data_IF_334987040308
#
_entry.id   IF_334987040308
#
_cell.length_a   1.000
_cell.length_b   1.000
_cell.length_c   1.000
_cell.angle_alpha   90.00
_cell.angle_beta   90.00
_cell.angle_gamma   90.00
#
_symmetry.space_group_name_H-M   'P 1'
#
loop_
_entity.id
_entity.type
_entity.pdbx_description
1 polymer ?
#
# COMPACT_ATOMS: atom_id res chain seq x y z
N UNK A 1 24.74 -32.08 -67.08
CA UNK A 1 25.13 -31.46 -65.79
C UNK A 1 24.69 -29.94 -65.57
N UNK A 2 23.49 -29.23 -64.80
CA UNK A 2 22.66 -28.78 -65.18
C UNK A 2 22.70 -26.92 -65.41
N UNK A 3 21.47 -26.84 -66.07
CA UNK A 3 21.81 -25.39 -67.27
C UNK A 3 21.40 -24.23 -65.99
N UNK A 4 21.89 -23.31 -66.55
CA UNK A 4 21.41 -21.77 -66.81
C UNK A 4 20.86 -20.93 -65.76
N UNK A 5 21.67 -19.94 -64.78
CA UNK A 5 21.77 -18.34 -65.48
C UNK A 5 20.59 -17.64 -64.62
N UNK A 6 20.86 -16.76 -64.38
CA UNK A 6 20.25 -15.24 -63.80
C UNK A 6 18.80 -14.80 -64.13
N UNK A 7 18.47 -14.08 -63.12
CA UNK A 7 17.24 -13.30 -63.98
C UNK A 7 16.36 -13.34 -62.61
N UNK A 8 15.36 -12.27 -62.01
CA UNK A 8 15.11 -10.56 -61.69
C UNK A 8 14.62 -10.79 -60.67
N UNK A 9 13.94 -9.22 -60.30
CA UNK A 9 13.16 -8.56 -60.25
C UNK A 9 12.71 -8.46 -58.64
N UNK A 10 13.09 -7.02 -58.43
CA UNK A 10 12.11 -6.45 -57.57
C UNK A 10 10.51 -6.58 -57.24
N UNK A 11 10.24 -6.73 -56.40
CA UNK A 11 8.58 -6.06 -55.74
C UNK A 11 8.64 -5.94 -54.18
N UNK A 12 8.41 -4.41 -53.84
CA UNK A 12 7.06 -4.37 -53.19
C UNK A 12 6.65 -4.33 -51.57
N UNK A 13 6.98 -3.92 -50.72
CA UNK A 13 6.04 -3.92 -49.64
C UNK A 13 4.56 -4.92 -48.77
N UNK A 14 4.79 -5.30 -47.82
CA UNK A 14 3.91 -5.61 -46.90
C UNK A 14 3.84 -4.58 -45.52
N UNK A 15 3.33 -3.94 -45.03
CA UNK A 15 3.55 -3.80 -43.59
C UNK A 15 2.19 -4.36 -43.05
N UNK A 16 2.96 -5.48 -42.26
CA UNK A 16 2.13 -5.84 -41.23
C UNK A 16 2.17 -5.77 -39.57
N UNK A 17 2.31 -4.19 -39.44
CA UNK A 17 1.59 -3.92 -37.97
C UNK A 17 0.42 -4.47 -37.77
N UNK A 18 0.54 -4.61 -36.04
CA UNK A 18 -1.23 -5.57 -35.53
C UNK A 18 -1.06 -6.49 -35.40
N UNK A 19 -0.24 -7.14 -33.90
CA UNK A 19 -1.39 -8.41 -32.57
C UNK A 19 -0.11 -8.16 -32.17
N UNK A 20 -0.42 -7.20 -31.21
CA UNK A 20 0.59 -7.47 -29.67
C UNK A 20 -0.32 -6.32 -28.64
N UNK A 21 -1.31 -5.34 -28.83
CA UNK A 21 -1.63 -5.02 -27.50
C UNK A 21 -1.47 -5.59 -26.88
N UNK A 22 -0.55 -6.13 -25.87
CA UNK A 22 -0.69 -7.10 -24.43
C UNK A 22 -1.83 -5.37 -23.93
N UNK A 23 -2.92 -5.49 -23.38
CA UNK A 23 -3.68 -4.61 -22.68
C UNK A 23 -2.95 -5.80 -21.33
N UNK A 24 -1.78 -5.37 -21.06
CA UNK A 24 -1.62 -5.55 -19.69
C UNK A 24 -1.79 -4.33 -19.02
N UNK A 25 -3.31 -4.43 -18.79
CA UNK A 25 -3.93 -3.21 -18.09
C UNK A 25 -3.50 -3.49 -16.67
N UNK A 26 -2.19 -2.21 -16.31
CA UNK A 26 -1.28 -2.30 -15.28
C UNK A 26 -2.24 -1.92 -14.15
N UNK A 27 -2.83 -3.23 -13.55
CA UNK A 27 -4.33 -3.12 -13.06
C UNK A 27 -3.59 -2.13 -11.73
N UNK A 28 -4.17 -1.05 -12.09
CA UNK A 28 -4.67 0.30 -11.02
C UNK A 28 -4.62 -0.44 -9.44
N UNK A 29 -2.98 -0.26 -8.98
CA UNK A 29 -2.98 -0.36 -7.42
C UNK A 29 -4.01 0.24 -6.87
N UNK A 30 -5.34 -0.74 -6.39
CA UNK A 30 -6.32 0.10 -6.02
C UNK A 30 -6.31 1.15 -4.73
N UNK A 31 -5.98 2.34 -5.01
CA UNK A 31 -5.42 3.15 -3.94
C UNK A 31 -5.83 2.61 -3.00
N UNK A 32 -4.94 3.33 -1.68
CA UNK A 32 -5.16 3.00 -0.49
C UNK A 32 -6.65 3.32 -0.14
N UNK A 33 -7.94 2.90 0.55
CA UNK A 33 -9.26 2.90 0.96
C UNK A 33 -8.68 3.00 2.50
N UNK A 34 -8.67 3.98 3.15
CA UNK A 34 -8.66 3.68 4.70
C UNK A 34 -9.67 4.64 5.20
N UNK A 35 -9.99 3.66 6.63
CA UNK A 35 -11.27 4.14 7.56
C UNK A 35 -10.49 4.28 8.79
N UNK A 36 -11.34 5.43 9.74
CA UNK A 36 -10.53 5.26 11.19
C UNK A 36 -12.20 4.80 11.87
N UNK A 37 -11.96 4.15 12.73
CA UNK A 37 -13.30 3.68 13.98
C UNK A 37 -12.88 3.90 15.35
N UNK A 38 -14.01 3.58 15.88
CA UNK A 38 -13.98 3.35 17.40
C UNK A 38 -13.09 3.61 18.15
N UNK A 39 -12.33 5.50 17.52
CA UNK A 39 -11.44 6.17 18.41
C UNK A 39 -11.49 6.67 19.80
N UNK A 40 -11.06 6.10 20.73
CA UNK A 40 -11.15 6.59 22.17
C UNK A 40 -9.62 6.96 23.14
N UNK A 41 -9.98 7.79 23.88
CA UNK A 41 -8.65 7.68 24.36
C UNK A 41 -9.69 7.60 26.30
N UNK A 42 -9.21 6.17 27.10
CA UNK A 42 -9.28 6.30 28.53
C UNK A 42 -8.70 7.74 29.11
N UNK A 43 -9.12 7.93 30.18
CA UNK A 43 -9.32 8.72 31.35
C UNK A 43 -7.63 8.51 31.58
N UNK A 44 -6.52 9.40 31.72
CA UNK A 44 -5.02 9.10 32.53
C UNK A 44 -5.30 9.30 33.26
N UNK A 45 -4.39 8.40 34.52
CA UNK A 45 -4.05 8.70 35.98
C UNK A 45 -3.35 9.92 36.28
N UNK A 46 -2.88 11.11 35.00
CA UNK A 46 -2.16 12.06 35.15
C UNK A 46 -2.17 12.53 34.06
N UNK A 47 -1.12 14.03 33.83
CA UNK A 47 -1.57 14.77 32.76
C UNK A 47 -0.24 14.69 31.74
N UNK A 48 0.52 13.56 31.73
CA UNK A 48 1.85 13.69 31.17
C UNK A 48 1.84 12.58 30.32
N UNK A 49 0.77 11.54 30.10
CA UNK A 49 1.15 10.77 29.79
C UNK A 49 -0.74 9.70 29.19
N UNK A 50 -0.61 10.07 28.08
CA UNK A 50 -2.53 9.22 27.53
C UNK A 50 -2.21 8.04 26.70
N UNK A 51 -3.21 6.98 26.36
CA UNK A 51 -3.14 6.46 25.49
C UNK A 51 -4.68 6.34 24.58
N UNK A 52 -4.03 6.65 23.08
CA UNK A 52 -5.34 6.78 22.35
C UNK A 52 -5.20 4.96 21.97
N UNK A 53 -6.69 4.94 21.34
CA UNK A 53 -7.14 3.40 20.66
C UNK A 53 -8.14 3.54 19.56
N UNK A 54 -7.57 3.21 18.43
CA UNK A 54 -8.72 3.14 17.46
C UNK A 54 -8.37 1.54 16.16
N UNK A 55 -9.18 1.77 15.52
CA UNK A 55 -9.01 0.40 14.00
C UNK A 55 -9.14 1.58 12.92
N UNK A 56 -7.87 1.07 12.16
CA UNK A 56 -7.48 1.96 11.08
C UNK A 56 -7.80 0.33 9.97
N UNK A 57 -8.72 0.52 9.22
CA UNK A 57 -9.60 -0.13 8.56
C UNK A 57 -8.66 0.37 6.58
N UNK A 58 -8.19 -0.90 5.43
CA UNK A 58 -8.04 -0.56 4.14
C UNK A 58 -8.53 -1.78 3.72
N UNK A 59 -9.63 -0.78 2.50
CA UNK A 59 -10.60 -1.66 2.09
C UNK A 59 -9.49 -1.80 0.35
N UNK A 60 -8.83 -0.83 0.30
CA UNK A 60 -7.79 -0.49 -0.51
C UNK A 60 -6.96 -2.01 -1.07
N UNK A 61 -6.56 -2.29 -2.17
CA UNK A 61 -5.53 -3.54 -2.68
C UNK A 61 -4.08 -3.45 -2.56
N UNK A 62 -4.15 -2.72 -2.02
CA UNK A 62 -2.56 -2.45 -1.58
C UNK A 62 -2.40 -2.02 0.01
N UNK A 63 -1.58 -2.63 0.55
CA UNK A 63 -0.99 -2.48 1.88
C UNK A 63 -0.25 -1.06 1.91
N UNK A 64 -0.55 0.22 3.21
CA UNK A 64 -0.01 1.17 3.69
C UNK A 64 0.59 1.52 4.87
N UNK A 65 1.28 2.45 5.27
CA UNK A 65 1.59 2.24 6.59
C UNK A 65 1.15 3.59 7.45
N UNK A 66 0.81 3.03 8.78
CA UNK A 66 0.99 4.33 9.66
C UNK A 66 2.20 4.79 10.36
N UNK A 67 2.62 6.03 9.61
CA UNK A 67 3.95 6.73 9.67
C UNK A 67 4.40 7.40 11.17
N UNK A 68 2.80 8.43 11.45
CA UNK A 68 2.65 9.36 12.17
C UNK A 68 1.27 9.46 12.64
N UNK A 69 1.44 9.72 13.90
CA UNK A 69 0.00 10.42 14.55
C UNK A 69 0.09 11.94 15.06
N UNK A 70 -0.19 12.91 14.92
CA UNK A 70 -0.79 14.08 15.28
C UNK A 70 -1.56 14.79 15.92
N UNK A 71 -1.45 15.51 16.98
CA UNK A 71 -2.84 16.01 18.06
C UNK A 71 -2.48 17.22 18.78
N UNK A 72 -3.72 18.05 18.71
CA UNK A 72 -3.36 19.13 19.30
C UNK A 72 -3.43 19.40 21.08
N UNK A 73 -3.92 18.26 21.47
CA UNK A 73 -3.83 18.03 22.71
C UNK A 73 -2.41 17.61 23.18
N UNK A 74 -1.64 17.28 22.42
CA UNK A 74 -0.15 16.13 22.89
C UNK A 74 0.89 17.16 22.03
N UNK A 75 2.28 17.36 22.99
CA UNK A 75 3.32 18.02 22.40
C UNK A 75 3.89 16.81 21.24
N UNK A 76 3.89 15.74 21.30
CA UNK A 76 4.36 14.56 20.48
C UNK A 76 3.54 13.43 20.94
N UNK A 77 3.33 12.51 19.64
CA UNK A 77 2.85 11.34 19.90
C UNK A 77 3.36 10.25 18.71
N UNK A 78 3.83 8.97 19.78
CA UNK A 78 4.54 8.19 19.34
C UNK A 78 3.75 6.63 19.10
N UNK A 79 4.29 5.75 18.74
CA UNK A 79 3.68 4.49 18.27
C UNK A 79 3.69 3.91 18.83
N UNK A 80 3.11 2.72 19.43
CA UNK A 80 3.68 1.63 20.76
C UNK A 80 2.77 -0.26 19.98
N UNK A 81 4.30 -0.80 20.05
CA UNK A 81 3.80 -2.55 19.80
C UNK A 81 3.78 -2.90 21.41
N UNK A 82 2.68 -3.57 21.77
CA UNK A 82 3.02 -4.31 23.36
C UNK A 82 3.20 -5.94 23.21
N UNK A 83 4.34 -6.42 23.90
CA UNK A 83 4.72 -7.62 23.51
C UNK A 83 5.34 -8.06 25.31
N UNK A 84 4.75 -9.06 25.73
CA UNK A 84 4.63 -9.45 26.85
C UNK A 84 4.50 -8.67 28.08
N UNK A 85 3.48 -7.18 27.90
CA UNK A 85 3.35 -6.72 28.54
C UNK A 85 4.13 -5.36 28.70
N UNK A 86 5.15 -5.39 28.01
CA UNK A 86 5.96 -3.99 27.72
C UNK A 86 5.80 -3.33 26.35
N UNK A 87 5.51 -2.10 26.25
CA UNK A 87 5.39 -1.10 25.64
C UNK A 87 6.94 -0.89 24.42
N UNK A 88 6.89 -0.98 23.22
CA UNK A 88 7.49 -0.60 22.49
C UNK A 88 7.84 0.26 21.29
N UNK A 89 8.29 1.55 21.41
CA UNK A 89 8.30 2.40 20.39
C UNK A 89 8.77 2.03 18.85
N UNK A 90 7.48 2.14 17.69
CA UNK A 90 7.85 2.03 16.79
C UNK A 90 7.99 2.84 15.48
N UNK A 91 8.80 3.28 14.52
CA UNK A 91 8.57 4.52 13.51
C UNK A 91 7.46 4.07 12.86
N UNK A 92 7.07 3.03 12.59
CA UNK A 92 5.43 2.71 11.60
C UNK A 92 4.95 1.41 11.71
N UNK A 93 3.40 1.10 11.34
CA UNK A 93 3.12 0.03 11.60
C UNK A 93 2.80 -0.41 10.19
N UNK A 94 2.32 -1.30 9.70
CA UNK A 94 1.81 -1.98 8.34
C UNK A 94 0.11 -1.91 8.63
N UNK A 95 -0.38 -1.64 7.28
CA UNK A 95 -2.06 -1.66 7.33
C UNK A 95 -1.90 -2.49 6.38
N UNK A 96 -2.89 -3.56 6.20
CA UNK A 96 -2.44 -4.92 5.53
C UNK A 96 -3.48 -4.11 4.51
N UNK A 97 -3.58 -4.62 3.35
CA UNK A 97 -4.27 -4.62 2.18
C UNK A 97 -5.85 -5.46 2.09
N UNK A 98 -7.05 -5.03 1.52
CA UNK A 98 -8.27 -5.70 2.31
C UNK A 98 -7.75 -6.17 4.09
N UNK A 99 -7.50 -5.06 4.56
CA UNK A 99 -6.97 -5.66 6.46
C UNK A 99 -7.38 -4.07 7.18
N UNK A 100 -6.93 -4.79 8.53
CA UNK A 100 -6.99 -3.70 9.89
C UNK A 100 -5.70 -3.63 10.54
N UNK A 101 -5.52 -2.87 11.04
CA UNK A 101 -4.61 -2.07 11.83
C UNK A 101 -5.21 -1.48 13.20
N UNK A 102 -5.65 -2.86 14.30
CA UNK A 102 -6.02 -2.58 15.60
C UNK A 102 -5.02 -1.76 16.59
N UNK A 103 -5.04 -0.08 16.94
CA UNK A 103 -4.70 -0.08 18.29
C UNK A 103 -5.78 -0.28 19.36
N UNK A 104 -5.27 -1.31 20.23
CA UNK A 104 -6.53 -1.79 21.13
C UNK A 104 -5.34 -1.72 22.92
N UNK A 105 -6.24 -1.85 23.68
CA UNK A 105 -5.76 -2.11 25.10
C UNK A 105 -4.82 -3.43 25.07
N UNK A 106 -3.33 -3.58 25.45
CA UNK A 106 -2.61 -4.75 24.82
C UNK A 106 -2.84 -4.94 26.23
#
# INVERSE_FOLDING_TARGET
MRRRLLGGALALVAAASLAGCSDDGAKATSAPDLTVAGAFMPQPVNADMAAGFFVLTNKGGTADQLTSVTSPAAERVTLHSTEGGAMREQDSFEVPADGTLDFSRG
#
